data_IF_109897098939
#
_entry.id   IF_109897098939
#
_cell.length_a   1.000
_cell.length_b   1.000
_cell.length_c   1.000
_cell.angle_alpha   90.00
_cell.angle_beta   90.00
_cell.angle_gamma   90.00
#
_symmetry.space_group_name_H-M   'P 1'
#
loop_
_entity.id
_entity.type
_entity.pdbx_description
1 polymer ?
#
# COMPACT_ATOMS: atom_id res chain seq x y z
N UNK A 1 20.29 13.72 -7.79
CA UNK A 1 19.14 12.70 -8.47
C UNK A 1 18.10 11.67 -7.67
N UNK A 2 17.19 11.14 -7.46
CA UNK A 2 17.08 10.28 -6.89
C UNK A 2 16.66 8.80 -7.74
N UNK A 3 16.40 7.81 -7.10
CA UNK A 3 16.72 6.72 -7.71
C UNK A 3 16.14 6.63 -8.90
N UNK A 4 15.28 7.20 -9.47
CA UNK A 4 14.44 7.54 -11.03
C UNK A 4 15.61 8.16 -12.11
N UNK A 5 16.40 9.02 -11.31
CA UNK A 5 17.29 9.44 -12.45
C UNK A 5 17.11 11.40 -12.48
N UNK A 6 15.72 11.31 -11.46
CA UNK A 6 15.36 12.70 -11.76
C UNK A 6 15.14 13.14 -10.73
N UNK A 7 14.80 14.47 -10.54
CA UNK A 7 14.38 15.12 -8.94
C UNK A 7 12.92 15.23 -8.40
N UNK A 8 12.41 14.03 -9.07
CA UNK A 8 10.68 13.21 -8.68
C UNK A 8 10.27 13.56 -7.62
N UNK A 9 11.30 12.86 -6.29
CA UNK A 9 10.96 13.28 -5.25
C UNK A 9 10.74 14.89 -4.15
N UNK A 10 11.84 15.78 -5.14
CA UNK A 10 11.87 16.85 -4.77
C UNK A 10 9.97 17.77 -5.46
N UNK A 11 9.73 18.03 -6.73
CA UNK A 11 8.71 17.59 -7.05
C UNK A 11 7.49 17.13 -6.79
N UNK A 12 7.90 16.04 -6.43
CA UNK A 12 6.51 15.16 -5.27
C UNK A 12 6.20 16.08 -3.95
N UNK A 13 7.32 16.05 -3.27
CA UNK A 13 7.29 16.31 -1.86
C UNK A 13 6.82 18.02 -1.56
N UNK A 14 7.22 18.98 -2.62
CA UNK A 14 6.44 20.53 -2.48
C UNK A 14 5.46 20.86 -3.58
N UNK A 15 4.70 19.68 -4.16
CA UNK A 15 3.74 19.84 -5.17
C UNK A 15 2.36 20.62 -4.53
N UNK A 16 2.53 19.63 -3.50
CA UNK A 16 1.18 20.06 -2.19
C UNK A 16 1.34 21.61 -2.02
N UNK A 17 2.24 21.83 -1.53
CA UNK A 17 2.77 23.41 -1.07
C UNK A 17 2.51 24.55 -2.33
N UNK A 18 3.01 24.15 -3.49
CA UNK A 18 3.24 25.57 -4.26
C UNK A 18 1.26 25.17 -4.63
N UNK A 19 0.55 24.01 -4.79
CA UNK A 19 -0.44 24.30 -4.97
C UNK A 19 -1.31 25.26 -3.98
N UNK A 20 -0.51 24.50 -2.66
CA UNK A 20 -1.47 25.30 -1.75
C UNK A 20 -1.35 27.22 -1.69
N UNK A 21 -0.25 27.39 -2.22
CA UNK A 21 0.68 29.00 -2.57
C UNK A 21 -0.45 29.51 -3.30
N UNK A 22 -0.43 28.89 -4.63
CA UNK A 22 -1.24 29.00 -5.89
C UNK A 22 -2.51 29.26 -5.60
N UNK A 23 -3.28 28.50 -4.78
CA UNK A 23 -4.74 28.46 -4.03
C UNK A 23 -4.68 29.90 -3.76
N UNK A 24 -4.56 29.99 -2.47
CA UNK A 24 -4.08 31.24 -1.89
C UNK A 24 -4.46 32.13 -2.70
N UNK A 25 -3.22 32.46 -3.32
CA UNK A 25 -2.59 33.53 -4.33
C UNK A 25 -3.58 33.55 -5.46
N UNK A 26 -4.37 32.79 -5.89
CA UNK A 26 -5.19 32.83 -6.87
C UNK A 26 -6.82 33.34 -6.13
N UNK A 27 -7.39 32.79 -5.29
CA UNK A 27 -8.19 33.16 -3.96
C UNK A 27 -8.00 35.11 -3.89
N UNK A 28 -6.74 35.57 -3.47
CA UNK A 28 -6.60 36.78 -3.58
C UNK A 28 -6.73 37.43 -5.01
N UNK A 29 -5.91 36.89 -5.88
CA UNK A 29 -6.09 37.50 -7.25
C UNK A 29 -7.58 37.71 -7.71
N UNK A 30 -8.16 36.88 -7.14
CA UNK A 30 -9.70 37.04 -7.58
C UNK A 30 -10.32 38.00 -6.92
N UNK A 31 -10.63 37.64 -5.71
CA UNK A 31 -11.02 38.83 -4.87
C UNK A 31 -11.04 40.00 -5.57
N UNK A 32 -9.51 40.55 -5.27
CA UNK A 32 -9.07 41.96 -5.65
C UNK A 32 -9.19 42.43 -7.48
N UNK A 33 -9.50 41.35 -8.08
CA UNK A 33 -9.83 41.85 -9.54
C UNK A 33 -11.31 42.03 -9.21
N UNK A 34 -12.05 40.82 -8.78
CA UNK A 34 -14.04 41.46 -8.58
C UNK A 34 -14.06 42.83 -7.72
N UNK A 35 -13.68 43.04 -7.09
CA UNK A 35 -13.32 43.96 -5.57
C UNK A 35 -13.68 45.57 -6.89
N UNK A 36 -12.55 45.23 -7.81
CA UNK A 36 -11.60 46.30 -8.61
C UNK A 36 -12.94 46.74 -9.87
N UNK A 37 -13.57 45.47 -10.21
CA UNK A 37 -14.61 45.64 -11.32
C UNK A 37 -15.61 46.23 -10.76
N UNK A 38 -16.00 45.94 -9.44
CA UNK A 38 -17.42 46.85 -9.40
C UNK A 38 -17.18 48.43 -8.57
N UNK A 39 -15.96 48.31 -8.54
CA UNK A 39 -15.68 49.65 -8.13
C UNK A 39 -15.51 50.88 -8.85
N UNK A 40 -14.97 50.27 -10.73
CA UNK A 40 -15.02 50.83 -11.65
C UNK A 40 -16.38 51.00 -12.24
N UNK A 41 -17.42 52.30 -11.48
CA UNK A 41 -18.12 52.79 -12.54
C UNK A 41 -18.12 53.32 -13.89
N UNK A 42 -17.55 52.70 -14.60
CA UNK A 42 -17.16 53.11 -15.89
C UNK A 42 -17.39 52.66 -17.13
N UNK A 43 -18.82 52.47 -17.87
CA UNK A 43 -18.97 52.37 -19.42
C UNK A 43 -19.14 50.73 -19.49
N UNK A 44 -20.85 50.30 -19.56
CA UNK A 44 -21.18 49.10 -19.76
C UNK A 44 -21.38 47.85 -18.83
N UNK A 45 -22.14 47.73 -18.13
CA UNK A 45 -22.25 46.74 -17.08
C UNK A 45 -21.97 45.34 -17.55
N UNK A 46 -22.00 44.76 -18.99
CA UNK A 46 -21.39 43.41 -19.30
C UNK A 46 -20.00 43.49 -18.97
N UNK A 47 -19.08 44.43 -19.16
CA UNK A 47 -17.61 44.82 -19.10
C UNK A 47 -17.02 44.28 -18.07
N UNK A 48 -18.04 44.83 -16.60
CA UNK A 48 -17.61 44.33 -15.43
C UNK A 48 -18.06 42.83 -15.02
N UNK A 49 -19.22 42.33 -15.61
CA UNK A 49 -20.27 41.33 -14.82
C UNK A 49 -19.42 40.36 -15.74
N UNK A 50 -18.83 40.07 -16.83
CA UNK A 50 -18.25 39.06 -17.32
C UNK A 50 -17.31 38.21 -16.85
N UNK A 51 -15.89 39.09 -16.22
CA UNK A 51 -15.15 38.25 -15.41
C UNK A 51 -15.20 37.67 -14.25
N UNK A 52 -16.36 38.49 -13.64
CA UNK A 52 -16.95 37.84 -12.18
C UNK A 52 -17.77 37.08 -12.29
N UNK A 53 -18.53 36.81 -13.64
CA UNK A 53 -19.69 35.77 -13.55
C UNK A 53 -18.37 34.48 -13.72
N UNK A 54 -17.29 34.53 -14.36
CA UNK A 54 -16.12 33.41 -15.01
C UNK A 54 -15.43 32.66 -13.57
N UNK A 55 -15.06 33.87 -13.34
CA UNK A 55 -14.51 33.62 -11.72
C UNK A 55 -15.29 32.55 -10.85
N UNK A 56 -16.66 33.02 -10.77
CA UNK A 56 -17.68 32.08 -9.52
C UNK A 56 -17.92 30.87 -10.31
N UNK A 57 -17.51 30.75 -12.15
CA UNK A 57 -17.88 29.38 -12.47
C UNK A 57 -17.02 28.62 -12.36
N UNK A 58 -15.80 29.18 -12.33
CA UNK A 58 -14.04 28.68 -12.30
C UNK A 58 -14.27 28.05 -10.83
N UNK A 59 -14.82 29.10 -9.79
CA UNK A 59 -14.49 28.38 -8.47
C UNK A 59 -15.72 27.48 -8.09
N UNK A 60 -16.52 27.40 -8.40
CA UNK A 60 -17.69 26.35 -8.55
C UNK A 60 -17.24 25.16 -9.26
N UNK A 61 -16.67 25.34 -10.54
CA UNK A 61 -16.28 24.28 -11.27
C UNK A 61 -15.15 23.15 -10.28
N UNK A 62 -14.16 24.27 -9.69
CA UNK A 62 -13.10 23.44 -8.78
C UNK A 62 -13.68 23.04 -7.64
N UNK A 63 -15.09 23.20 -7.19
CA UNK A 63 -15.46 22.98 -5.91
C UNK A 63 -16.12 21.24 -5.79
N UNK A 64 -16.45 21.46 -7.56
CA UNK A 64 -16.58 19.70 -7.69
C UNK A 64 -15.74 18.70 -7.43
N UNK A 65 -14.82 18.76 -8.02
CA UNK A 65 -13.59 17.52 -7.58
C UNK A 65 -13.62 17.60 -6.08
N UNK A 66 -13.66 18.58 -5.23
CA UNK A 66 -13.49 18.29 -4.07
C UNK A 66 -14.37 17.44 -3.32
N UNK A 67 -16.12 17.94 -3.36
CA UNK A 67 -17.66 17.20 -3.73
C UNK A 67 -17.39 16.01 -4.29
N UNK A 68 -17.01 15.80 -5.43
CA UNK A 68 -16.82 14.40 -6.12
C UNK A 68 -15.95 13.45 -5.45
N UNK A 69 -15.04 14.05 -5.10
CA UNK A 69 -13.70 12.87 -4.72
C UNK A 69 -14.19 12.09 -3.20
N UNK A 70 -14.74 13.35 -2.39
CA UNK A 70 -15.12 12.85 -1.23
C UNK A 70 -16.11 12.12 -0.91
N UNK A 71 -17.29 11.99 -2.34
CA UNK A 71 -17.90 10.81 -2.85
C UNK A 71 -17.57 9.38 -2.83
N UNK A 72 -16.71 9.79 -3.88
CA UNK A 72 -16.44 8.44 -4.35
C UNK A 72 -15.14 7.92 -3.52
N UNK A 73 -14.43 8.58 -3.01
CA UNK A 73 -13.67 8.25 -2.04
C UNK A 73 -14.19 7.37 -1.19
N UNK A 74 -15.30 8.18 -0.44
CA UNK A 74 -15.91 7.49 0.98
C UNK A 74 -17.17 6.58 0.80
N UNK A 75 -17.21 6.09 -1.24
CA UNK A 75 -18.12 5.49 -1.57
C UNK A 75 -20.13 5.73 -1.15
N UNK A 76 -19.85 7.21 -1.56
CA UNK A 76 -20.95 7.90 -0.80
C UNK A 76 -21.47 7.99 0.25
N UNK A 77 -20.51 7.92 1.36
CA UNK A 77 -20.43 7.59 2.88
C UNK A 77 -21.52 6.36 3.04
N UNK A 78 -21.87 5.55 1.86
CA UNK A 78 -22.49 3.87 2.36
C UNK A 78 -22.35 3.13 3.27
N UNK A 79 -20.95 3.74 4.13
CA UNK A 79 -20.46 2.52 5.48
C UNK A 79 -21.39 2.80 6.58
N UNK A 80 -22.39 2.03 6.95
CA UNK A 80 -22.94 2.64 8.12
C UNK A 80 -22.14 1.99 9.55
N UNK A 81 -20.94 1.85 9.70
CA UNK A 81 -19.79 1.68 10.26
C UNK A 81 -18.45 2.15 10.22
N UNK A 82 -18.32 3.43 10.30
CA UNK A 82 -16.92 4.11 9.96
C UNK A 82 -16.13 3.59 11.53
N UNK A 83 -14.54 2.92 11.28
CA UNK A 83 -14.13 2.38 12.15
C UNK A 83 -12.18 3.02 12.46
N UNK A 84 -11.41 3.63 12.62
CA UNK A 84 -10.14 3.97 13.23
C UNK A 84 -9.37 2.43 12.92
N UNK A 85 -10.28 1.12 12.36
CA UNK A 85 -9.32 0.16 12.54
C UNK A 85 -9.45 -0.11 11.21
N UNK A 86 -8.04 -0.14 10.28
CA UNK A 86 -7.47 -0.09 9.10
C UNK A 86 -7.60 -1.07 8.25
N UNK A 87 -7.91 -2.01 9.07
CA UNK A 87 -8.15 -3.09 8.34
C UNK A 87 -9.49 -4.38 8.69
N UNK A 88 -10.08 -3.49 9.43
CA UNK A 88 -11.56 -3.72 9.17
C UNK A 88 -12.87 -4.41 8.05
N UNK A 89 -11.91 -3.99 7.16
CA UNK A 89 -12.30 -4.38 5.79
C UNK A 89 -12.04 -5.40 5.55
N UNK A 90 -10.71 -6.13 6.11
CA UNK A 90 -10.14 -7.67 5.56
C UNK A 90 -11.69 -8.72 6.49
N UNK A 91 -11.57 -8.46 7.72
CA UNK A 91 -12.47 -9.01 8.41
C UNK A 91 -13.70 -9.37 7.44
N UNK A 92 -14.50 -8.51 6.42
CA UNK A 92 -15.83 -8.38 5.85
C UNK A 92 -15.58 -9.18 4.62
N UNK A 93 -14.49 -9.00 4.00
CA UNK A 93 -14.35 -9.44 2.28
C UNK A 93 -13.34 -10.44 2.56
N UNK A 94 -12.32 -11.13 3.60
CA UNK A 94 -11.46 -12.15 3.48
C UNK A 94 -11.28 -12.94 4.84
N UNK A 95 -12.47 -13.58 5.28
CA UNK A 95 -12.54 -14.19 6.92
C UNK A 95 -11.47 -14.74 6.74
N UNK A 96 -11.08 -15.61 6.11
CA UNK A 96 -9.40 -16.82 6.00
C UNK A 96 -8.35 -16.05 6.37
N UNK A 97 -8.10 -14.70 5.20
CA UNK A 97 -7.00 -14.05 5.51
C UNK A 97 -7.32 -13.43 7.37
N UNK A 98 -8.09 -12.79 7.30
CA UNK A 98 -8.44 -12.18 9.03
C UNK A 98 -8.37 -13.57 10.08
N UNK A 99 -9.02 -14.40 9.48
CA UNK A 99 -8.49 -15.49 10.81
C UNK A 99 -6.96 -16.03 10.87
N UNK A 100 -6.39 -15.64 9.63
CA UNK A 100 -4.88 -16.00 9.63
C UNK A 100 -4.20 -14.83 10.77
N UNK A 101 -4.69 -13.90 10.44
CA UNK A 101 -4.09 -12.44 10.81
C UNK A 101 -4.50 -12.33 12.30
N UNK A 102 -4.97 -13.25 13.07
CA UNK A 102 -5.68 -13.12 14.54
C UNK A 102 -4.65 -14.43 15.15
N UNK A 103 -4.76 -15.48 14.54
CA UNK A 103 -3.89 -16.77 14.52
C UNK A 103 -2.14 -16.29 14.94
N UNK A 104 -2.18 -15.76 13.79
CA UNK A 104 -0.51 -15.33 13.76
C UNK A 104 -0.30 -14.45 14.92
N UNK A 105 -1.13 -13.44 15.45
CA UNK A 105 -0.92 -12.77 16.44
C UNK A 105 -1.22 -13.20 18.14
N UNK A 106 -1.93 -13.99 17.91
CA UNK A 106 -2.28 -15.06 19.46
C UNK A 106 -1.19 -16.37 19.25
N UNK A 107 -0.77 -17.08 18.66
CA UNK A 107 0.13 -18.41 18.52
C UNK A 107 1.62 -17.75 17.94
N UNK A 108 2.52 -16.42 18.05
CA UNK A 108 3.47 -16.61 17.30
C UNK A 108 4.35 -15.67 18.26
N UNK A 109 5.76 -16.13 18.81
CA UNK A 109 6.25 -14.82 18.97
C UNK A 109 6.34 -13.84 18.85
N UNK A 110 6.30 -12.42 19.31
CA UNK A 110 6.58 -11.07 18.54
C UNK A 110 7.50 -10.47 17.52
N UNK A 111 8.97 -11.78 18.26
CA UNK A 111 9.89 -11.39 17.07
C UNK A 111 10.00 -12.47 15.91
N UNK A 112 8.65 -13.28 15.73
CA UNK A 112 8.67 -14.45 15.11
C UNK A 112 8.79 -13.81 13.32
N UNK A 113 9.57 -14.81 12.53
CA UNK A 113 9.89 -14.53 11.44
C UNK A 113 8.49 -14.79 10.30
N UNK A 114 7.77 -14.25 10.07
CA UNK A 114 6.28 -14.72 8.97
C UNK A 114 6.89 -14.37 7.84
N UNK A 115 7.58 -15.68 6.94
CA UNK A 115 7.53 -15.70 5.30
C UNK A 115 6.31 -15.05 4.59
N UNK A 116 5.91 -14.30 4.11
CA UNK A 116 5.07 -14.19 3.13
C UNK A 116 5.89 -13.46 1.78
N UNK A 117 4.78 -13.15 0.68
CA UNK A 117 5.30 -13.32 -0.75
C UNK A 117 5.61 -11.89 -0.59
N UNK A 118 6.63 -11.19 -1.68
CA UNK A 118 7.15 -10.05 -1.64
C UNK A 118 5.89 -9.33 -2.32
N UNK A 119 5.94 -8.02 -1.89
CA UNK A 119 4.75 -6.85 -2.38
C UNK A 119 5.24 -6.40 -3.57
N UNK A 120 4.23 -5.81 -4.46
CA UNK A 120 4.44 -4.62 -5.15
C UNK A 120 4.60 -3.76 -4.55
N UNK A 121 5.43 -2.76 -4.94
CA UNK A 121 5.05 -1.03 -4.94
C UNK A 121 3.28 -0.63 -4.90
N UNK A 122 2.85 -0.44 -3.88
CA UNK A 122 1.40 0.23 -3.56
C UNK A 122 0.29 -1.16 -3.96
N UNK A 123 1.04 -2.50 -4.17
CA UNK A 123 0.21 -3.17 -3.57
C UNK A 123 -0.47 -3.44 -2.62
N UNK A 124 -1.53 -2.88 -2.34
CA UNK A 124 -1.93 -3.41 -0.87
C UNK A 124 -3.17 -4.14 -0.35
N UNK A 125 -2.71 -5.50 -1.46
CA UNK A 125 -2.89 -6.43 -1.11
C UNK A 125 -1.97 -7.47 -0.58
N UNK A 126 -1.08 -7.56 -0.97
CA UNK A 126 0.14 -7.89 -0.81
C UNK A 126 1.09 -7.45 0.84
N UNK A 127 2.24 -8.26 1.60
CA UNK A 127 2.69 -7.72 2.84
C UNK A 127 1.38 -7.42 3.97
N UNK A 128 0.18 -8.50 4.22
CA UNK A 128 -0.81 -7.97 4.72
C UNK A 128 -0.67 -8.39 6.30
N UNK A 129 0.29 -9.61 6.44
CA UNK A 129 0.11 -10.70 7.45
C UNK A 129 1.34 -10.07 8.25
N UNK A 130 2.62 -9.33 7.98
CA UNK A 130 3.46 -8.37 8.46
C UNK A 130 2.69 -7.33 8.58
N UNK A 131 2.48 -6.34 7.81
CA UNK A 131 1.81 -4.90 8.08
C UNK A 131 0.47 -5.37 9.45
N UNK A 132 -0.72 -6.34 9.30
CA UNK A 132 -1.31 -6.54 10.19
C UNK A 132 -1.11 -6.68 11.10
N UNK A 133 0.13 -7.74 11.43
CA UNK A 133 0.59 -8.60 13.00
C UNK A 133 1.18 -7.60 13.86
N UNK A 134 2.17 -7.02 12.55
CA UNK A 134 3.71 -6.43 13.36
C UNK A 134 4.72 -7.80 13.75
N UNK A 135 4.74 -8.75 13.10
CA UNK A 135 5.78 -9.80 12.58
C UNK A 135 6.64 -9.29 11.63
N UNK A 136 7.90 -9.56 11.64
CA UNK A 136 8.51 -8.78 10.60
C UNK A 136 8.37 -10.12 9.74
N UNK A 137 8.44 -9.77 7.85
CA UNK A 137 8.80 -10.76 7.54
C UNK A 137 9.76 -11.03 6.18
N UNK A 138 10.44 -11.67 5.56
CA UNK A 138 11.68 -11.68 5.20
C UNK A 138 12.05 -10.37 3.86
N UNK A 139 10.88 -9.96 2.97
CA UNK A 139 11.44 -9.09 2.07
C UNK A 139 9.88 -8.44 1.35
N UNK A 140 9.09 -7.20 2.27
CA UNK A 140 7.79 -6.51 1.64
C UNK A 140 8.45 -6.17 0.61
N UNK A 141 8.23 -4.88 0.47
CA UNK A 141 7.90 -3.95 -0.79
C UNK A 141 9.14 -3.54 -1.20
N UNK A 142 9.56 -4.56 -2.19
CA UNK A 142 11.19 -4.65 -2.40
C UNK A 142 11.13 -3.26 -3.09
N UNK A 143 10.97 -2.58 -4.16
CA UNK A 143 10.79 -1.05 -4.32
C UNK A 143 11.16 -0.17 -4.04
N UNK A 144 10.06 -0.16 -2.64
CA UNK A 144 10.12 1.10 -1.58
C UNK A 144 11.52 0.36 -0.64
N UNK A 145 11.78 -0.55 -0.30
CA UNK A 145 12.94 -0.85 0.28
C UNK A 145 14.23 -0.59 -0.31
N UNK A 146 14.43 -0.57 -1.64
CA UNK A 146 15.45 -0.20 -2.52
C UNK A 146 15.54 1.77 -2.67
N UNK A 147 14.26 2.09 -2.38
CA UNK A 147 13.87 3.62 -2.20
C UNK A 147 14.68 4.24 -0.93
N UNK A 148 14.11 3.44 0.56
CA UNK A 148 15.21 3.72 1.43
C UNK A 148 16.07 4.05 1.60
N UNK A 149 16.85 2.60 1.31
CA UNK A 149 18.59 2.17 1.33
C UNK A 149 19.21 2.96 0.25
N UNK A 150 18.65 2.86 -1.10
CA UNK A 150 19.60 3.60 -2.14
C UNK A 150 20.29 2.68 -2.33
N UNK A 151 21.39 3.36 -2.55
CA UNK A 151 23.16 2.44 -3.18
C UNK A 151 23.49 1.07 -2.34
N UNK A 152 22.94 1.09 -0.99
CA UNK A 152 23.17 0.09 0.14
C UNK A 152 22.08 -1.51 -0.37
N UNK A 153 20.99 -0.49 -0.97
CA UNK A 153 20.00 -1.99 -1.26
C UNK A 153 20.60 -3.17 -1.70
N UNK A 154 21.48 -3.50 -2.69
CA UNK A 154 21.67 -4.27 -3.02
C UNK A 154 22.69 -5.56 -2.33
N UNK A 155 23.38 -4.91 -1.00
CA UNK A 155 24.35 -5.37 -0.11
C UNK A 155 23.28 -6.00 1.26
N UNK A 156 22.27 -5.24 1.05
CA UNK A 156 21.36 -5.16 2.87
C UNK A 156 20.61 -6.43 1.85
N UNK A 157 19.65 -6.35 0.63
CA UNK A 157 18.91 -7.56 0.49
C UNK A 157 19.17 -8.76 0.03
N UNK A 158 20.33 -8.45 -0.04
CA UNK A 158 21.16 -10.29 -0.20
C UNK A 158 20.19 -11.34 -1.48
N UNK A 159 20.11 -12.02 -1.24
CA UNK A 159 19.25 -13.35 -1.59
C UNK A 159 17.89 -12.74 -0.97
N UNK A 160 17.46 -12.24 -0.62
CA UNK A 160 16.10 -12.45 -0.16
C UNK A 160 14.93 -12.85 -1.14
N UNK A 161 14.84 -11.65 -2.34
CA UNK A 161 14.05 -12.12 -3.34
C UNK A 161 14.35 -13.83 -3.89
N UNK A 162 15.27 -13.91 -4.05
CA UNK A 162 15.74 -14.96 -4.59
C UNK A 162 15.65 -16.23 -3.68
N UNK A 163 15.59 -16.15 -1.93
CA UNK A 163 14.77 -17.13 -1.26
C UNK A 163 13.48 -17.36 -1.23
N UNK A 164 12.33 -16.13 -1.68
CA UNK A 164 11.40 -16.72 -1.78
C UNK A 164 10.73 -17.54 -2.82
N UNK A 165 11.55 -17.04 -4.14
CA UNK A 165 11.60 -18.15 -5.24
C UNK A 165 11.60 -19.31 -5.22
N UNK A 166 12.48 -19.57 -3.92
CA UNK A 166 13.47 -21.05 -3.61
C UNK A 166 12.38 -22.08 -2.59
N UNK A 167 11.69 -20.52 -1.57
CA UNK A 167 10.79 -21.60 -0.98
C UNK A 167 9.73 -21.45 -1.67
N UNK A 168 8.68 -21.02 -2.12
CA UNK A 168 7.89 -21.10 -2.69
C UNK A 168 7.06 -21.46 -4.45
N UNK A 169 8.29 -21.50 -5.22
CA UNK A 169 8.58 -22.78 -6.34
C UNK A 169 9.55 -23.38 -6.32
N UNK A 170 10.86 -22.95 -6.29
CA UNK A 170 11.62 -23.96 -7.09
C UNK A 170 12.76 -24.80 -6.32
N UNK A 171 12.67 -24.83 -4.51
CA UNK A 171 13.27 -25.51 -3.90
C UNK A 171 12.61 -27.13 -3.69
N UNK A 172 13.30 -27.70 -3.57
CA UNK A 172 13.79 -29.48 -3.24
C UNK A 172 13.81 -29.13 -1.82
N UNK A 173 13.09 -30.34 -0.87
CA UNK A 173 12.87 -30.27 0.42
C UNK A 173 13.96 -29.55 1.06
N UNK A 174 15.47 -30.00 0.95
CA UNK A 174 16.98 -30.06 1.59
C UNK A 174 17.13 -28.47 1.16
N UNK A 175 16.88 -27.85 0.14
CA UNK A 175 17.01 -26.35 -0.47
C UNK A 175 16.22 -25.59 0.64
N UNK A 176 14.73 -26.17 0.81
CA UNK A 176 14.05 -25.35 1.72
C UNK A 176 14.38 -25.43 3.00
N UNK A 177 14.70 -26.46 3.61
CA UNK A 177 15.20 -26.39 5.00
C UNK A 177 16.50 -25.85 5.37
N UNK A 178 17.64 -25.56 4.26
CA UNK A 178 18.60 -24.58 4.18
C UNK A 178 18.18 -23.74 4.28
N UNK A 179 17.55 -22.83 3.11
CA UNK A 179 16.96 -21.55 3.64
C UNK A 179 16.09 -20.75 4.65
N UNK A 180 15.25 -21.88 5.07
CA UNK A 180 14.84 -21.16 6.34
C UNK A 180 15.45 -21.45 7.98
N UNK A 181 17.00 -21.97 7.55
CA UNK A 181 17.80 -22.55 8.71
C UNK A 181 18.71 -20.98 8.54
N UNK A 182 18.81 -20.47 6.91
CA UNK A 182 19.81 -19.34 6.73
C UNK A 182 18.97 -18.46 7.16
N UNK A 183 17.71 -17.98 6.78
CA UNK A 183 17.08 -16.69 7.10
C UNK A 183 16.18 -16.62 8.77
N UNK A 184 16.83 -17.62 9.57
CA UNK A 184 15.89 -17.72 10.84
C UNK A 184 14.29 -17.87 10.60
N UNK A 185 13.61 -18.16 9.48
CA UNK A 185 12.41 -18.69 9.37
C UNK A 185 11.61 -19.15 10.38
N UNK A 186 10.69 -18.81 10.70
CA UNK A 186 9.54 -18.90 11.84
C UNK A 186 8.51 -19.89 11.20
N UNK A 187 7.96 -19.09 10.55
CA UNK A 187 6.48 -19.90 10.06
C UNK A 187 6.80 -19.05 8.35
N UNK A 188 6.09 -19.87 7.48
CA UNK A 188 5.66 -19.55 6.05
C UNK A 188 3.95 -19.44 5.80
N UNK A 189 3.48 -18.56 5.55
CA UNK A 189 2.21 -18.35 4.54
C UNK A 189 1.70 -18.46 3.74
N UNK A 190 0.68 -18.95 3.35
CA UNK A 190 0.37 -19.74 1.82
C UNK A 190 -1.14 -19.10 1.43
N UNK A 191 -1.34 -17.56 1.06
CA UNK A 191 -2.57 -17.65 0.60
C UNK A 191 -2.93 -17.07 -0.91
N UNK A 192 -3.84 -16.81 -0.98
CA UNK A 192 -4.47 -16.28 -2.70
C UNK A 192 -3.29 -15.62 -3.57
N UNK A 193 -2.49 -14.75 -3.06
CA UNK A 193 -1.41 -13.99 -3.17
C UNK A 193 -0.05 -14.73 -3.69
N UNK A 194 0.23 -15.60 -2.68
CA UNK A 194 1.07 -16.28 -2.94
C UNK A 194 0.89 -17.41 -3.60
N UNK A 195 -0.08 -17.93 -3.82
CA UNK A 195 -0.30 -18.56 -5.09
C UNK A 195 -0.29 -18.41 -6.29
N UNK A 196 -1.19 -17.48 -7.02
CA UNK A 196 -0.89 -16.21 -7.45
C UNK A 196 0.40 -16.16 -8.39
N UNK A 197 0.94 -15.65 -7.43
CA UNK A 197 2.30 -14.39 -7.58
C UNK A 197 3.53 -15.81 -7.91
N UNK A 198 3.44 -16.68 -6.77
CA UNK A 198 4.57 -17.95 -7.34
C UNK A 198 4.20 -19.31 -7.76
N UNK A 199 3.30 -19.01 -8.90
CA UNK A 199 2.30 -20.30 -9.60
C UNK A 199 2.51 -21.72 -8.38
N UNK A 200 2.22 -21.44 -7.30
CA UNK A 200 2.07 -22.42 -6.27
C UNK A 200 1.09 -23.59 -6.71
N UNK A 201 1.91 -24.82 -6.53
CA UNK A 201 0.95 -26.01 -7.09
C UNK A 201 0.91 -27.04 -5.91
N UNK A 202 -0.09 -27.82 -6.04
CA UNK A 202 -0.13 -29.11 -4.96
C UNK A 202 1.00 -30.07 -4.95
N UNK A 203 2.33 -30.02 -5.41
CA UNK A 203 3.52 -30.54 -5.52
C UNK A 203 4.50 -29.75 -4.74
N UNK A 204 3.96 -28.04 -4.58
CA UNK A 204 4.56 -27.12 -4.20
C UNK A 204 4.27 -27.08 -2.65
N UNK A 205 3.06 -27.14 -2.08
CA UNK A 205 2.78 -27.42 -0.71
C UNK A 205 3.06 -28.72 -0.06
N UNK A 206 3.03 -29.93 -0.92
CA UNK A 206 3.56 -30.67 -0.29
C UNK A 206 5.12 -30.98 -0.16
N UNK A 207 6.14 -30.40 -0.66
CA UNK A 207 7.49 -29.69 0.26
C UNK A 207 7.48 -29.13 1.03
N UNK A 208 6.63 -28.22 1.29
CA UNK A 208 6.42 -27.35 2.00
C UNK A 208 5.77 -28.22 3.38
N UNK A 209 4.50 -28.88 3.16
CA UNK A 209 4.33 -30.17 4.34
C UNK A 209 5.38 -31.05 4.74
N UNK A 210 6.41 -31.43 3.76
CA UNK A 210 7.48 -32.30 4.29
C UNK A 210 8.59 -31.80 5.32
N UNK A 211 8.65 -30.43 4.62
CA UNK A 211 9.45 -29.57 5.28
C UNK A 211 9.40 -28.88 6.49
N UNK A 212 8.17 -28.23 6.79
CA UNK A 212 7.37 -28.66 8.13
C UNK A 212 5.93 -28.64 8.60
N UNK A 213 5.57 -28.19 9.30
CA UNK A 213 4.47 -28.34 10.02
C UNK A 213 3.31 -27.58 9.78
N UNK A 214 1.98 -28.00 9.51
CA UNK A 214 0.95 -26.95 9.14
C UNK A 214 0.06 -26.97 10.32
N UNK A 215 0.47 -25.60 10.82
CA UNK A 215 -0.47 -25.19 12.07
C UNK A 215 -1.58 -24.36 12.02
N UNK A 216 -1.92 -23.78 10.79
CA UNK A 216 -3.25 -23.22 10.38
C UNK A 216 -3.61 -23.57 9.26
N UNK A 217 -4.90 -24.28 8.55
CA UNK A 217 -5.80 -24.44 7.44
C UNK A 217 -7.03 -23.74 7.56
N UNK A 218 -7.30 -22.66 6.73
CA UNK A 218 -8.89 -22.35 6.98
C UNK A 218 -8.83 -21.17 5.07
N UNK A 219 -10.07 -21.79 4.46
CA UNK A 219 -10.25 -21.05 3.41
C UNK A 219 -9.71 -20.64 2.63
N UNK A 220 -8.48 -21.76 2.52
CA UNK A 220 -7.64 -21.62 1.39
C UNK A 220 -6.31 -20.74 2.06
N UNK A 221 -5.78 -20.74 3.16
CA UNK A 221 -5.21 -19.71 4.02
C UNK A 221 -4.46 -21.67 4.34
N UNK A 222 -3.04 -21.44 4.37
CA UNK A 222 -2.13 -22.42 5.23
C UNK A 222 -0.78 -21.56 5.86
N UNK A 223 -0.72 -21.76 6.98
CA UNK A 223 0.89 -21.26 7.65
C UNK A 223 1.29 -22.90 8.27
N UNK A 224 2.48 -22.84 7.93
CA UNK A 224 3.37 -23.82 8.12
C UNK A 224 4.38 -22.96 9.23
N UNK A 225 4.72 -23.92 10.17
CA UNK A 225 5.62 -23.84 11.28
C UNK A 225 7.00 -24.27 11.04
N UNK A 226 7.95 -23.94 11.37
CA UNK A 226 9.14 -24.68 11.27
C UNK A 226 9.59 -26.07 12.45
N UNK A 227 9.89 -27.28 12.28
CA UNK A 227 9.99 -28.31 13.12
C UNK A 227 11.61 -27.56 13.75
N UNK A 228 11.40 -27.62 15.12
CA UNK A 228 12.04 -27.06 16.17
C UNK A 228 13.30 -28.67 16.29
#
# INVERSE_FOLDING_TARGET
RDNFGTRMNTIFKFYYQAWLLFGVSGAYVVVRTLTRAVQRRTGSALASVAPVTVGLLLMLGATLFTVAGAYAKTNGFASDTPTFNAIAFVEQTRPGEWAAIQWVRDSTAPDALVLEGKGGSYRADHNRISTATGRPTLLGWEGHESQWRGKSYGDMAGNRAATLELIYRLGSVDEILFALDQWDIDYVYVGPNEREQYGITPGTEERLAQSMELVFDADGIRIYRRRG
#
